data_IF_655956715801
#
_entry.id   IF_655956715801
#
_cell.length_a   1.000
_cell.length_b   1.000
_cell.length_c   1.000
_cell.angle_alpha   90.00
_cell.angle_beta   90.00
_cell.angle_gamma   90.00
#
_symmetry.space_group_name_H-M   'P 1'
#
loop_
_entity.id
_entity.type
_entity.pdbx_description
1 polymer ?
#
# COMPACT_ATOMS: atom_id res chain seq x y z
N UNK A 1 51.48 4.15 -3.21
CA UNK A 1 50.78 4.50 -4.41
C UNK A 1 49.77 5.66 -3.50
N UNK A 2 50.67 7.16 -4.29
CA UNK A 2 50.33 8.50 -3.84
C UNK A 2 49.15 9.17 -4.22
N UNK A 3 47.46 8.62 -3.73
CA UNK A 3 46.73 9.03 -4.39
C UNK A 3 46.86 11.17 -4.78
N UNK A 4 47.11 11.64 -6.04
CA UNK A 4 47.42 12.97 -6.39
C UNK A 4 46.09 13.44 -5.38
N UNK A 5 46.39 14.50 -4.52
CA UNK A 5 44.97 15.15 -3.97
C UNK A 5 44.79 16.39 -5.22
N UNK A 6 44.89 16.23 -6.47
CA UNK A 6 44.09 17.06 -7.33
C UNK A 6 43.06 16.08 -7.92
N UNK A 7 43.40 15.01 -8.01
CA UNK A 7 42.08 14.11 -8.56
C UNK A 7 41.22 14.13 -7.29
N UNK A 8 41.86 13.97 -6.34
CA UNK A 8 40.06 14.12 -5.09
C UNK A 8 39.53 14.91 -5.11
N UNK A 9 40.15 16.30 -5.26
CA UNK A 9 39.46 17.81 -5.67
C UNK A 9 38.61 17.55 -6.71
N UNK A 10 39.20 17.20 -7.76
CA UNK A 10 38.44 16.99 -9.42
C UNK A 10 37.14 15.98 -9.15
N UNK A 11 36.79 14.98 -8.55
CA UNK A 11 35.64 14.08 -8.11
C UNK A 11 35.15 14.77 -7.45
N UNK A 12 35.78 15.68 -6.15
CA UNK A 12 34.64 16.14 -5.48
C UNK A 12 33.83 17.43 -5.85
N UNK A 13 34.38 18.27 -6.41
CA UNK A 13 33.85 19.03 -7.28
C UNK A 13 32.79 18.34 -8.48
N UNK A 14 33.15 17.40 -8.96
CA UNK A 14 32.21 16.95 -10.09
C UNK A 14 30.87 16.32 -8.83
N UNK A 15 31.21 15.79 -7.70
CA UNK A 15 29.96 15.63 -7.13
C UNK A 15 29.15 16.01 -6.34
N UNK A 16 29.52 17.38 -6.02
CA UNK A 16 28.89 18.69 -6.03
C UNK A 16 28.41 19.02 -7.10
N UNK A 17 28.80 19.13 -8.43
CA UNK A 17 27.62 19.62 -9.10
C UNK A 17 26.77 18.85 -10.08
N UNK A 18 27.14 17.57 -9.68
CA UNK A 18 26.17 16.48 -10.06
C UNK A 18 24.97 16.38 -8.76
N UNK A 19 25.26 16.23 -7.51
CA UNK A 19 24.57 16.66 -6.53
C UNK A 19 23.51 17.83 -6.62
N UNK A 20 23.96 19.37 -7.20
CA UNK A 20 23.27 19.98 -7.45
C UNK A 20 22.09 20.17 -8.70
N UNK A 21 22.81 19.26 -10.06
CA UNK A 21 22.03 19.15 -10.92
C UNK A 21 21.07 18.28 -10.58
N UNK A 22 21.12 16.91 -9.80
CA UNK A 22 20.23 16.14 -9.62
C UNK A 22 18.77 16.67 -8.70
N UNK A 23 19.45 17.75 -7.94
CA UNK A 23 18.15 18.73 -7.29
C UNK A 23 17.57 19.53 -8.06
N UNK A 24 18.05 20.25 -8.41
CA UNK A 24 17.45 20.98 -9.71
C UNK A 24 16.48 20.09 -10.84
N UNK A 25 16.52 19.22 -11.40
CA UNK A 25 16.32 18.23 -11.76
C UNK A 25 14.83 17.30 -10.96
N UNK A 26 14.94 17.00 -9.70
CA UNK A 26 13.94 16.98 -8.73
C UNK A 26 12.83 18.17 -8.74
N UNK A 27 13.04 19.57 -7.95
CA UNK A 27 12.53 20.28 -8.26
C UNK A 27 11.41 20.18 -9.57
N UNK A 28 12.26 20.45 -10.82
CA UNK A 28 11.58 20.89 -12.12
C UNK A 28 10.63 19.63 -12.51
N UNK A 29 10.86 18.26 -11.89
CA UNK A 29 9.74 17.30 -11.92
C UNK A 29 9.34 17.66 -10.95
N UNK A 30 8.89 18.04 -9.76
CA UNK A 30 8.50 17.96 -8.80
C UNK A 30 7.01 19.27 -9.22
N UNK A 31 7.48 20.38 -9.59
CA UNK A 31 6.29 21.45 -10.05
C UNK A 31 5.74 21.17 -11.03
N UNK A 32 6.50 20.17 -12.00
CA UNK A 32 5.93 19.76 -13.10
C UNK A 32 4.82 18.34 -12.52
N UNK A 33 4.88 17.25 -12.05
CA UNK A 33 4.29 16.85 -11.12
C UNK A 33 2.81 17.27 -10.42
N UNK A 34 3.04 18.07 -9.64
CA UNK A 34 2.62 19.15 -9.31
C UNK A 34 1.28 19.50 -10.10
N UNK A 35 1.99 20.33 -10.96
CA UNK A 35 0.46 21.24 -11.96
C UNK A 35 -0.55 19.83 -12.63
N UNK A 36 0.29 18.57 -12.87
CA UNK A 36 -0.43 17.78 -13.56
C UNK A 36 -1.33 16.72 -12.97
N UNK A 37 -1.18 16.95 -11.47
CA UNK A 37 -2.01 15.83 -10.88
C UNK A 37 -1.67 14.65 -10.96
N UNK A 38 -0.22 13.87 -11.49
CA UNK A 38 0.13 12.79 -11.90
C UNK A 38 1.51 12.93 -11.75
N UNK A 39 1.97 11.74 -10.59
CA UNK A 39 3.10 11.58 -10.40
C UNK A 39 3.66 11.05 -11.87
N UNK A 40 4.35 11.69 -11.88
CA UNK A 40 5.36 11.42 -13.56
C UNK A 40 6.16 10.31 -13.78
N UNK A 41 6.29 9.18 -12.40
CA UNK A 41 7.41 8.35 -12.03
C UNK A 41 6.92 7.65 -11.12
N UNK A 42 5.82 6.77 -11.08
CA UNK A 42 4.84 6.19 -9.98
C UNK A 42 6.08 4.58 -9.60
N UNK A 43 6.63 3.91 -10.61
CA UNK A 43 7.44 3.44 -10.50
C UNK A 43 8.84 3.29 -10.28
N UNK A 44 9.26 4.81 -10.08
CA UNK A 44 10.49 5.24 -9.84
C UNK A 44 10.75 4.98 -8.27
N UNK A 45 9.64 5.85 -7.94
CA UNK A 45 9.25 6.45 -6.26
C UNK A 45 9.04 5.09 -5.31
N UNK A 46 8.09 4.49 -6.14
CA UNK A 46 7.93 2.61 -5.41
C UNK A 46 9.38 1.95 -5.19
N UNK A 47 10.13 2.15 -6.73
CA UNK A 47 11.28 1.79 -6.24
C UNK A 47 12.10 2.16 -5.40
N UNK A 48 12.53 3.11 -5.44
CA UNK A 48 13.31 4.05 -4.53
C UNK A 48 12.95 3.79 -2.85
N UNK A 49 11.43 3.75 -3.01
CA UNK A 49 11.23 3.53 -0.90
C UNK A 49 11.31 1.91 -1.16
N UNK A 50 11.03 0.82 -1.91
CA UNK A 50 11.63 -0.62 -1.58
C UNK A 50 12.61 -0.46 -1.65
N UNK A 51 13.65 0.02 -2.32
CA UNK A 51 15.16 -0.04 -2.41
C UNK A 51 15.72 0.27 -0.78
N UNK A 52 15.32 1.18 -0.75
CA UNK A 52 15.69 1.94 1.25
C UNK A 52 14.99 1.01 1.90
N UNK A 53 14.30 0.17 1.90
CA UNK A 53 13.51 -0.06 3.07
C UNK A 53 13.87 -1.35 4.31
N UNK A 54 14.69 -2.19 3.84
CA UNK A 54 16.01 -2.61 4.54
C UNK A 54 16.82 -1.59 5.35
N UNK A 55 17.46 -1.46 4.48
CA UNK A 55 18.61 0.11 4.99
C UNK A 55 17.71 0.69 5.92
N UNK A 56 16.54 1.14 5.79
CA UNK A 56 16.04 2.58 6.82
C UNK A 56 15.56 1.15 7.44
N UNK A 57 14.88 0.50 7.65
CA UNK A 57 14.60 -0.81 9.20
C UNK A 57 15.99 -0.99 9.93
N UNK A 58 17.01 -1.09 9.01
CA UNK A 58 18.12 -1.14 9.86
C UNK A 58 18.60 -0.23 10.53
N UNK A 59 18.74 0.98 10.41
CA UNK A 59 18.91 2.13 10.76
C UNK A 59 17.88 2.76 11.64
N UNK A 60 16.44 2.13 12.22
CA UNK A 60 15.65 2.38 13.10
C UNK A 60 15.75 1.16 14.23
N UNK A 61 16.07 -0.06 13.96
CA UNK A 61 16.76 -1.01 14.84
C UNK A 61 17.75 -0.37 15.32
N UNK A 62 19.07 0.10 14.77
CA UNK A 62 20.19 0.84 14.88
C UNK A 62 20.17 1.99 16.29
N UNK A 63 18.90 2.62 15.97
CA UNK A 63 18.39 3.87 16.52
C UNK A 63 17.59 3.49 18.05
N UNK A 64 17.04 2.45 18.16
CA UNK A 64 16.16 2.02 19.44
C UNK A 64 14.52 2.95 18.47
N UNK A 65 14.34 3.19 17.32
CA UNK A 65 12.90 3.44 17.09
C UNK A 65 12.48 1.83 16.26
N UNK A 66 11.30 2.17 15.96
CA UNK A 66 10.28 0.98 15.95
C UNK A 66 10.18 1.00 14.79
N UNK A 67 10.25 -0.42 14.10
CA UNK A 67 10.69 -0.47 12.63
C UNK A 67 9.29 -0.21 11.83
N UNK A 68 7.92 -0.63 12.50
CA UNK A 68 6.88 -0.15 12.07
C UNK A 68 6.51 1.25 10.97
N UNK A 69 7.42 2.63 11.41
CA UNK A 69 7.35 3.72 11.48
C UNK A 69 7.85 3.26 9.71
N UNK A 70 8.82 3.22 9.32
CA UNK A 70 9.26 2.64 7.86
C UNK A 70 8.22 1.69 7.18
N UNK A 71 6.95 1.05 7.67
CA UNK A 71 6.34 0.57 6.82
C UNK A 71 5.20 1.69 6.79
N UNK A 72 4.71 2.16 7.81
CA UNK A 72 3.54 3.57 7.60
C UNK A 72 4.14 4.38 6.38
N UNK A 73 5.18 4.86 6.64
CA UNK A 73 5.47 5.76 5.04
C UNK A 73 5.47 5.01 3.81
N UNK A 74 5.62 3.86 4.24
CA UNK A 74 5.65 3.48 2.39
C UNK A 74 4.26 3.49 2.34
N UNK A 75 3.37 2.61 3.28
CA UNK A 75 2.11 2.31 2.66
C UNK A 75 0.93 4.12 2.37
N UNK A 76 1.60 4.96 3.54
CA UNK A 76 1.05 6.19 3.20
C UNK A 76 1.62 7.25 2.32
N UNK A 77 2.74 7.08 1.78
CA UNK A 77 3.59 7.34 0.28
C UNK A 77 2.64 6.73 -0.85
N UNK A 78 2.86 5.60 -0.58
CA UNK A 78 2.26 4.57 -1.97
C UNK A 78 0.23 5.01 -1.80
N UNK A 79 -0.72 4.95 -0.65
CA UNK A 79 -1.66 5.78 -0.62
C UNK A 79 -1.91 7.23 -1.59
N UNK A 80 -0.84 8.16 -1.29
CA UNK A 80 -0.90 9.11 -1.98
C UNK A 80 -0.52 9.28 -3.00
N UNK A 81 0.48 8.33 -3.88
CA UNK A 81 0.80 8.38 -5.07
C UNK A 81 0.17 7.70 -5.77
N UNK A 82 -0.72 6.65 -5.37
CA UNK A 82 -1.56 6.30 -6.50
C UNK A 82 -2.83 6.42 -6.41
N UNK A 83 -2.93 7.37 -5.61
CA UNK A 83 -4.70 8.19 -5.05
C UNK A 83 -5.57 8.12 -6.46
N UNK A 84 -4.78 9.26 -7.21
CA UNK A 84 -5.77 9.79 -8.56
C UNK A 84 -5.97 9.11 -9.73
N UNK A 85 -5.04 7.89 -9.67
CA UNK A 85 -5.27 6.53 -10.81
C UNK A 85 -6.24 5.76 -9.63
N UNK A 86 -6.11 5.56 -8.48
CA UNK A 86 -7.42 4.62 -7.66
C UNK A 86 -8.58 5.75 -7.81
N UNK A 87 -9.14 6.64 -7.82
CA UNK A 87 -10.49 7.68 -7.86
C UNK A 87 -10.98 7.82 -9.36
N UNK A 88 -10.07 7.07 -10.17
CA UNK A 88 -10.37 7.19 -11.70
C UNK A 88 -10.72 5.83 -11.92
N UNK A 89 -10.75 4.65 -11.61
CA UNK A 89 -10.80 3.25 -12.14
C UNK A 89 -12.89 3.29 -12.24
N UNK A 90 -12.66 2.81 -13.01
CA UNK A 90 -14.49 2.18 -13.27
C UNK A 90 -13.97 0.87 -13.76
N UNK A 91 -14.84 -0.14 -12.82
CA UNK A 91 -14.79 -1.36 -13.01
C UNK A 91 -15.19 -2.14 -11.96
N UNK A 92 -14.37 -3.37 -12.00
CA UNK A 92 -14.35 -4.55 -10.62
C UNK A 92 -13.44 -4.09 -9.88
N UNK A 93 -14.00 -3.56 -8.31
CA UNK A 93 -12.78 -3.30 -7.45
C UNK A 93 -13.27 -4.55 -6.22
N UNK A 94 -11.97 -4.84 -5.26
CA UNK A 94 -11.77 -5.66 -4.40
C UNK A 94 -11.54 -5.04 -3.15
N UNK A 95 -11.87 -5.30 -1.82
CA UNK A 95 -11.57 -5.13 -0.33
C UNK A 95 -10.80 -6.56 0.17
N UNK A 96 -9.54 -6.53 0.29
CA UNK A 96 -9.13 -7.80 0.53
C UNK A 96 -8.51 -7.19 2.55
N UNK A 97 -9.41 -8.49 3.24
CA UNK A 97 -9.56 -8.10 4.71
C UNK A 97 -8.36 -9.36 4.98
N UNK A 98 -7.93 -9.44 6.36
CA UNK A 98 -6.80 -10.25 6.96
C UNK A 98 -8.09 -11.39 7.00
N UNK A 99 -7.50 -12.47 7.60
CA UNK A 99 -8.52 -13.18 8.48
C UNK A 99 -8.57 -13.06 10.10
N UNK A 100 -7.51 -12.69 10.86
CA UNK A 100 -6.86 -12.15 11.61
C UNK A 100 -8.40 -10.85 12.34
N UNK A 101 -8.77 -10.20 11.67
CA UNK A 101 -10.08 -9.71 11.81
C UNK A 101 -11.30 -10.24 11.77
N UNK A 102 -11.82 -11.63 12.04
CA UNK A 102 -12.42 -12.32 12.61
C UNK A 102 -12.68 -12.71 13.28
N UNK A 103 -13.71 -12.76 14.21
CA UNK A 103 -14.35 -13.45 15.46
C UNK A 103 -14.01 -15.08 15.48
N UNK A 104 -13.50 -15.07 16.83
CA UNK A 104 -12.85 -16.07 17.42
C UNK A 104 -13.93 -17.23 17.27
N UNK A 105 -15.36 -17.09 17.10
CA UNK A 105 -16.33 -17.94 16.71
C UNK A 105 -17.40 -17.62 15.56
N UNK A 106 -16.15 -17.17 14.72
CA UNK A 106 -16.74 -16.58 13.47
C UNK A 106 -16.77 -18.48 12.52
N UNK A 107 -18.46 -18.56 11.94
CA UNK A 107 -18.21 -19.97 11.40
C UNK A 107 -17.98 -20.44 9.71
N UNK A 108 -17.82 -18.94 9.23
CA UNK A 108 -17.34 -18.94 8.00
C UNK A 108 -16.56 -19.80 7.17
N UNK A 109 -17.03 -20.56 6.33
CA UNK A 109 -16.35 -21.25 5.23
C UNK A 109 -15.03 -20.79 4.68
N UNK A 110 -14.03 -21.88 4.49
CA UNK A 110 -12.81 -21.15 3.65
C UNK A 110 -12.72 -21.56 2.42
N UNK A 111 -12.92 -21.42 1.57
CA UNK A 111 -12.96 -21.84 0.30
C UNK A 111 -11.28 -21.76 -0.37
N UNK A 112 -10.55 -22.32 -1.28
CA UNK A 112 -9.48 -23.00 -1.26
C UNK A 112 -8.78 -22.11 -2.43
N UNK A 113 -9.31 -20.57 -3.10
CA UNK A 113 -9.70 -20.27 -3.95
C UNK A 113 -9.37 -18.38 -3.63
N UNK A 114 -10.61 -17.99 -2.93
CA UNK A 114 -11.02 -16.58 -2.71
C UNK A 114 -10.93 -16.50 -1.16
N UNK A 115 -11.01 -17.65 -0.27
CA UNK A 115 -10.40 -17.31 1.22
C UNK A 115 -11.74 -17.65 2.15
N UNK A 116 -12.00 -16.94 3.32
CA UNK A 116 -13.28 -17.14 4.17
C UNK A 116 -14.69 -16.48 3.45
N UNK A 117 -15.90 -17.09 3.60
CA UNK A 117 -16.91 -16.19 2.69
C UNK A 117 -17.93 -16.05 4.40
N UNK A 118 -17.79 -14.76 4.33
CA UNK A 118 -18.46 -13.88 5.25
C UNK A 118 -19.59 -14.13 5.28
N UNK A 119 -20.35 -14.62 6.08
CA UNK A 119 -21.88 -14.86 6.25
C UNK A 119 -22.63 -13.73 7.03
N UNK A 120 -22.03 -12.53 7.26
CA UNK A 120 -22.25 -10.98 7.91
C UNK A 120 -22.87 -11.55 9.39
N UNK A 121 -22.38 -12.24 9.78
CA UNK A 121 -22.94 -12.99 11.28
C UNK A 121 -22.82 -11.90 12.64
N UNK A 122 -22.52 -11.04 12.58
CA UNK A 122 -22.33 -9.39 13.29
C UNK A 122 -21.39 -9.39 14.55
N UNK A 123 -20.46 -10.06 14.48
CA UNK A 123 -19.17 -11.00 15.58
C UNK A 123 -18.32 -10.06 15.48
N UNK A 124 -17.90 -9.53 14.34
CA UNK A 124 -17.08 -8.57 14.01
C UNK A 124 -17.16 -7.37 12.74
N UNK A 125 -16.33 -6.80 12.86
CA UNK A 125 -15.94 -5.15 11.66
C UNK A 125 -16.61 -5.81 9.93
N UNK A 126 -15.99 -6.71 9.90
CA UNK A 126 -16.11 -7.42 8.47
C UNK A 126 -17.31 -7.06 8.18
N UNK A 127 -18.51 -7.50 8.80
CA UNK A 127 -19.66 -7.27 8.01
C UNK A 127 -20.20 -6.29 8.01
N UNK A 128 -19.63 -4.78 8.74
CA UNK A 128 -20.10 -4.14 8.70
C UNK A 128 -19.06 -3.09 6.96
N UNK A 129 -17.96 -3.83 7.42
CA UNK A 129 -16.99 -3.81 5.49
C UNK A 129 -18.04 -4.50 4.58
N UNK A 130 -18.56 -5.64 4.77
CA UNK A 130 -18.89 -5.87 3.31
C UNK A 130 -20.68 -5.70 3.12
N UNK A 131 -21.00 -4.82 3.75
CA UNK A 131 -22.42 -3.86 4.14
C UNK A 131 -22.26 -2.72 2.90
N UNK A 132 -21.24 -2.10 3.56
CA UNK A 132 -20.30 -0.47 2.42
C UNK A 132 -19.46 -1.03 1.18
N UNK A 133 -19.46 -2.28 1.23
CA UNK A 133 -18.41 -2.85 0.27
C UNK A 133 -19.96 -3.13 -1.20
N UNK A 134 -20.76 -3.42 -0.50
CA UNK A 134 -21.98 -3.72 -1.52
C UNK A 134 -22.49 -2.34 -2.12
N UNK A 135 -22.49 -1.07 -1.50
CA UNK A 135 -23.19 -0.41 -1.65
C UNK A 135 -22.02 0.70 -2.55
N UNK A 136 -20.39 0.44 -2.75
CA UNK A 136 -20.19 1.42 -3.33
C UNK A 136 -19.70 -0.07 -4.44
N UNK A 137 -19.67 -1.24 -5.25
CA UNK A 137 -19.85 -2.15 -5.69
C UNK A 137 -18.13 -2.87 -5.90
N UNK A 138 -17.84 -2.79 -4.41
CA UNK A 138 -16.89 -3.42 -3.94
C UNK A 138 -16.97 -4.93 -3.72
N UNK A 139 -16.39 -6.29 -3.92
CA UNK A 139 -16.13 -7.16 -3.76
C UNK A 139 -14.85 -7.69 -2.36
N UNK A 140 -16.06 -8.33 -1.58
CA UNK A 140 -14.90 -8.52 -0.16
C UNK A 140 -14.27 -9.63 -0.50
N UNK A 141 -13.10 -9.86 -0.23
CA UNK A 141 -12.65 -11.35 0.28
C UNK A 141 -11.74 -10.94 1.66
N UNK A 142 -12.05 -12.16 2.22
CA UNK A 142 -11.07 -12.27 3.78
C UNK A 142 -10.48 -13.58 3.48
N UNK A 143 -9.01 -13.14 3.42
CA UNK A 143 -8.28 -14.14 2.98
C UNK A 143 -6.86 -15.04 4.13
N UNK A 144 -6.67 -16.18 4.31
CA UNK A 144 -5.77 -16.48 5.29
C UNK A 144 -4.65 -15.73 5.44
N UNK A 145 -4.04 -15.66 4.12
CA UNK A 145 -2.31 -15.09 3.89
C UNK A 145 -2.45 -14.64 2.19
N UNK A 146 -1.23 -13.84 2.10
CA UNK A 146 -0.87 -13.86 0.68
C UNK A 146 -1.10 -14.31 -0.69
N UNK A 147 -0.52 -15.53 -0.30
CA UNK A 147 -0.84 -16.72 -1.26
C UNK A 147 -2.23 -16.74 -1.85
N UNK A 148 -2.95 -16.38 -1.03
CA UNK A 148 -4.53 -16.00 -1.80
C UNK A 148 -4.55 -14.49 -2.46
N UNK A 149 -4.10 -14.00 -1.87
CA UNK A 149 -4.46 -12.50 -2.46
C UNK A 149 -3.73 -12.51 -3.99
N UNK A 150 -2.80 -13.10 -4.26
CA UNK A 150 -1.90 -13.76 -6.14
C UNK A 150 -3.09 -14.48 -6.55
N UNK A 151 -3.95 -15.35 -5.81
CA UNK A 151 -4.98 -15.78 -6.70
C UNK A 151 -6.03 -15.03 -7.04
N UNK A 152 -6.79 -14.53 -6.05
CA UNK A 152 -7.90 -13.81 -6.20
C UNK A 152 -7.41 -12.62 -6.90
N UNK A 153 -6.38 -11.93 -6.93
CA UNK A 153 -5.39 -11.10 -8.82
C UNK A 153 -5.64 -11.32 -9.83
N UNK A 154 -5.44 -13.04 -9.86
CA UNK A 154 -5.38 -13.71 -11.06
C UNK A 154 -6.51 -14.28 -11.77
N UNK A 155 -7.35 -14.88 -10.21
CA UNK A 155 -9.18 -14.81 -10.45
C UNK A 155 -9.70 -13.98 -11.36
N UNK A 156 -9.94 -13.06 -10.00
CA UNK A 156 -10.91 -11.84 -9.93
C UNK A 156 -10.81 -10.54 -10.99
N UNK A 157 -9.36 -10.71 -11.05
CA UNK A 157 -8.74 -9.60 -12.16
C UNK A 157 -9.32 -8.15 -11.62
N UNK A 158 -9.26 -7.78 -10.29
CA UNK A 158 -9.56 -6.38 -10.10
C UNK A 158 -9.14 -5.33 -10.91
N UNK A 159 -9.90 -3.99 -11.32
CA UNK A 159 -9.12 -2.85 -11.73
C UNK A 159 -8.50 -2.24 -9.93
N UNK A 160 -8.92 -2.38 -9.13
CA UNK A 160 -8.72 -1.17 -8.16
C UNK A 160 -8.68 -2.44 -6.96
N UNK A 161 -7.60 -2.06 -6.27
CA UNK A 161 -7.73 -3.04 -4.58
C UNK A 161 -7.51 -2.13 -3.47
N UNK A 162 -8.51 -2.29 -2.44
CA UNK A 162 -8.33 -2.04 -0.54
C UNK A 162 -7.17 -3.52 -0.17
N UNK A 163 -6.32 -3.38 0.16
CA UNK A 163 -5.84 -3.80 1.14
C UNK A 163 -5.97 -3.53 2.50
N UNK A 164 -6.37 -4.30 3.45
CA UNK A 164 -6.31 -3.78 5.00
C UNK A 164 -5.15 -5.13 5.41
N UNK A 165 -4.06 -5.16 6.44
CA UNK A 165 -3.25 -5.79 6.96
C UNK A 165 -2.20 -5.43 8.01
N UNK A 166 -1.57 -6.10 8.96
CA UNK A 166 -0.95 -5.36 9.66
C UNK A 166 0.32 -4.59 8.43
N UNK A 167 1.29 -3.84 9.15
CA UNK A 167 1.97 -2.99 8.90
C UNK A 167 3.07 -3.64 7.44
N UNK A 168 3.21 -4.94 8.42
CA UNK A 168 4.59 -5.79 7.67
C UNK A 168 3.81 -6.59 6.34
N UNK A 169 2.87 -6.54 6.53
CA UNK A 169 2.26 -7.84 5.50
C UNK A 169 1.75 -6.81 4.53
N UNK A 170 0.86 -5.79 5.06
CA UNK A 170 0.32 -4.80 3.66
C UNK A 170 1.82 -4.63 2.84
N UNK A 171 2.61 -3.54 3.68
CA UNK A 171 3.92 -3.25 2.68
C UNK A 171 3.92 -3.96 1.91
N UNK A 172 4.44 -5.64 1.88
CA UNK A 172 4.70 -6.32 0.94
C UNK A 172 3.61 -6.86 -0.19
N UNK A 173 2.49 -6.89 0.09
CA UNK A 173 1.33 -6.94 -0.38
C UNK A 173 0.82 -5.41 -0.97
N UNK A 174 1.43 -4.67 -0.74
CA UNK A 174 1.11 -3.41 -1.80
C UNK A 174 2.25 -3.58 -2.84
N UNK A 175 3.54 -3.47 -2.60
CA UNK A 175 4.64 -3.74 -3.32
C UNK A 175 4.23 -4.76 -4.22
N UNK A 176 3.70 -5.85 -4.40
CA UNK A 176 3.45 -7.16 -5.10
C UNK A 176 2.43 -6.45 -6.13
N UNK A 177 0.99 -6.21 -5.58
CA UNK A 177 -0.04 -5.46 -6.28
C UNK A 177 0.32 -4.05 -7.04
N UNK A 178 0.63 -3.18 -6.83
CA UNK A 178 0.91 -1.54 -6.79
C UNK A 178 1.30 -1.78 -8.29
N UNK A 179 1.81 -3.40 -8.87
CA UNK A 179 2.36 -3.51 -10.07
C UNK A 179 1.58 -3.81 -11.28
N UNK A 180 0.55 -4.16 -10.76
CA UNK A 180 -0.62 -4.15 -12.02
C UNK A 180 -1.74 -3.68 -11.82
N UNK A 181 -2.25 -2.62 -10.72
CA UNK A 181 -3.34 -1.92 -10.30
C UNK A 181 -3.31 -1.22 -9.31
N UNK A 182 -3.88 0.55 -9.33
CA UNK A 182 -3.60 1.05 -8.65
C UNK A 182 -4.35 0.62 -7.04
N UNK A 183 -3.70 0.45 -5.78
CA UNK A 183 -4.18 -0.14 -4.21
C UNK A 183 -4.09 1.03 -3.99
N UNK A 184 -4.92 0.95 -2.53
CA UNK A 184 -5.20 1.50 -1.53
C UNK A 184 -4.87 0.70 -0.24
N UNK A 185 -4.11 0.90 0.92
CA UNK A 185 -3.66 0.13 1.98
C UNK A 185 -4.45 1.02 3.05
N UNK A 186 -5.22 0.20 4.20
CA UNK A 186 -5.44 0.54 5.35
C UNK A 186 -4.65 -0.46 6.52
N UNK A 187 -3.80 0.09 7.35
CA UNK A 187 -3.23 -0.90 8.22
C UNK A 187 -4.14 -1.41 9.30
N UNK A 188 -4.06 -2.11 10.55
CA UNK A 188 -4.77 -2.51 11.78
C UNK A 188 -4.70 -1.56 12.81
N UNK A 189 -5.35 -1.28 13.47
CA UNK A 189 -4.99 -0.19 14.74
C UNK A 189 -4.00 -0.82 15.76
N UNK A 190 -4.96 -2.69 15.45
CA UNK A 190 -4.26 -3.12 16.94
C UNK A 190 -4.07 -4.54 15.88
N UNK A 191 -2.56 -4.51 15.38
CA UNK A 191 -1.80 -6.25 15.30
C UNK A 191 -2.00 -7.02 16.05
N UNK A 192 -1.71 -8.41 15.44
CA UNK A 192 -2.02 -9.53 16.06
C UNK A 192 -2.52 -10.52 15.13
N UNK A 193 -2.30 -11.69 15.66
CA UNK A 193 -2.55 -12.76 14.46
C UNK A 193 -3.97 -13.45 15.45
N UNK A 194 -4.89 -12.71 16.09
CA UNK A 194 -5.63 -13.12 16.38
C UNK A 194 -6.51 -11.69 17.06
N UNK A 195 -7.78 -11.55 16.88
CA UNK A 195 -8.73 -10.29 17.57
C UNK A 195 -8.25 -9.36 16.71
N UNK A 196 -7.61 -8.34 16.15
CA UNK A 196 -7.07 -7.63 15.61
C UNK A 196 -8.56 -6.97 15.07
N UNK A 197 -8.16 -5.55 14.83
CA UNK A 197 -9.10 -4.14 14.84
C UNK A 197 -8.80 -3.08 13.79
N UNK A 198 -9.50 -2.76 13.11
CA UNK A 198 -9.32 -1.76 12.12
C UNK A 198 -10.05 -0.71 12.48
N UNK A 199 -9.46 0.74 11.65
CA UNK A 199 -10.79 1.61 10.85
C UNK A 199 -11.60 1.34 10.23
N UNK A 200 -12.64 1.37 10.17
CA UNK A 200 -13.67 0.94 9.67
C UNK A 200 -14.43 1.82 8.34
N UNK A 201 -14.06 3.19 9.31
CA UNK A 201 -14.39 4.85 8.64
C UNK A 201 -13.46 5.00 7.89
N UNK A 202 -12.42 4.81 7.93
CA UNK A 202 -10.96 4.90 6.68
C UNK A 202 -11.26 3.47 5.68
N UNK A 203 -11.54 2.52 5.65
CA UNK A 203 -11.94 1.49 4.69
C UNK A 203 -12.57 2.27 4.01
N UNK A 204 -14.11 2.37 4.31
CA UNK A 204 -15.08 3.38 4.03
C UNK A 204 -14.95 4.24 2.97
N UNK A 205 -14.36 5.10 3.61
CA UNK A 205 -13.84 6.92 2.71
C UNK A 205 -12.72 6.10 1.68
N UNK A 206 -12.17 4.86 1.88
CA UNK A 206 -11.35 4.64 0.95
C UNK A 206 -12.17 4.39 -0.36
N UNK A 207 -13.23 3.51 -0.23
CA UNK A 207 -14.19 3.02 -1.02
C UNK A 207 -15.20 4.52 -2.11
N UNK A 208 -15.56 5.19 -0.96
CA UNK A 208 -16.13 6.40 -1.73
C UNK A 208 -15.11 7.09 -2.36
N UNK A 209 -14.04 7.25 -2.00
CA UNK A 209 -12.96 7.93 -3.04
C UNK A 209 -12.72 7.14 -4.45
N UNK A 210 -12.87 5.96 -4.10
CA UNK A 210 -12.70 5.62 -5.57
C UNK A 210 -14.01 5.30 -6.70
N UNK A 211 -14.91 5.84 -5.59
CA UNK A 211 -16.83 5.69 -6.57
C UNK A 211 -16.91 7.26 -6.95
N UNK A 212 -16.34 8.00 -6.98
CA UNK A 212 -16.39 9.51 -6.88
C UNK A 212 -16.76 10.11 -8.59
N UNK A 213 -17.26 9.14 -9.47
CA UNK A 213 -17.90 8.86 -10.58
C UNK A 213 -19.01 8.59 -10.77
N UNK A 214 -19.87 8.29 -9.93
CA UNK A 214 -21.13 8.03 -9.42
C UNK A 214 -22.04 8.70 -9.00
N UNK A 215 -21.44 10.27 -9.18
CA UNK A 215 -22.28 11.07 -8.84
C UNK A 215 -22.24 12.17 -9.75
#
# INVERSE_FOLDING_TARGET
MYIPYALLGRVFVYLVVAVIILTLISLLIGIYSYKKNKSLFPNFIFFMLYFFYSPAKLICRTCSIKESIVDDIIIEVGNAVMLERFKQVNGKCAVILPQCLRHPNCKARCDPITGYECEKCGLCDIGTICEAAEKYNFKVFVVPGDSFVRKIIKSYRPHACIGVACHMELTESMQEVSKYMPVQGVWLLKDGCYNTEVDVDEVIRKMEMCNNNAL
#
